data_IF_912471780787
#
_entry.id   IF_912471780787
#
_cell.length_a   1.000
_cell.length_b   1.000
_cell.length_c   1.000
_cell.angle_alpha   90.00
_cell.angle_beta   90.00
_cell.angle_gamma   90.00
#
_symmetry.space_group_name_H-M   'P 1'
#
loop_
_entity.id
_entity.type
_entity.pdbx_description
1 polymer ?
#
# COMPACT_ATOMS: atom_id res chain seq x y z
N UNK A 1 -17.42 -11.91 -20.00
CA UNK A 1 -16.28 -11.83 -19.18
C UNK A 1 -15.17 -10.44 -19.57
N UNK A 2 -14.45 -10.35 -18.58
CA UNK A 2 -13.48 -8.98 -18.78
C UNK A 2 -12.21 -10.02 -19.61
N UNK A 3 -11.92 -9.54 -20.71
CA UNK A 3 -10.37 -10.14 -21.20
C UNK A 3 -9.16 -9.82 -20.34
N UNK A 4 -8.11 -10.65 -20.33
CA UNK A 4 -7.20 -10.20 -19.32
C UNK A 4 -6.24 -9.18 -19.44
N UNK A 5 -6.10 -8.45 -20.67
CA UNK A 5 -6.11 -7.28 -20.97
C UNK A 5 -6.41 -5.78 -20.89
N UNK A 6 -7.73 -6.25 -20.66
CA UNK A 6 -9.09 -4.86 -20.13
C UNK A 6 -8.92 -5.32 -18.47
N UNK A 7 -8.65 -6.42 -17.63
CA UNK A 7 -8.34 -6.62 -16.15
C UNK A 7 -7.11 -5.91 -15.80
N UNK A 8 -5.98 -6.37 -16.46
CA UNK A 8 -4.94 -5.23 -16.34
C UNK A 8 -5.04 -3.83 -16.68
N UNK A 9 -5.73 -3.39 -17.46
CA UNK A 9 -5.69 -1.98 -18.07
C UNK A 9 -6.57 -1.13 -16.92
N UNK A 10 -7.49 -2.16 -16.50
CA UNK A 10 -8.89 -1.31 -15.01
C UNK A 10 -7.87 -1.70 -13.97
N UNK A 11 -6.97 -2.44 -13.50
CA UNK A 11 -6.36 -2.49 -12.50
C UNK A 11 -5.25 -1.24 -12.40
N UNK A 12 -4.26 -0.86 -13.59
CA UNK A 12 -3.24 -0.29 -14.06
C UNK A 12 -3.91 1.55 -14.10
N UNK A 13 -4.89 1.43 -14.50
CA UNK A 13 -5.67 2.78 -14.42
C UNK A 13 -5.95 3.21 -12.90
N UNK A 14 -6.44 2.36 -12.22
CA UNK A 14 -6.78 2.64 -10.76
C UNK A 14 -5.89 2.50 -10.09
N UNK A 15 -4.34 1.76 -10.23
CA UNK A 15 -3.61 2.83 -9.30
C UNK A 15 -3.17 3.77 -9.74
N UNK A 16 -2.92 3.89 -11.07
CA UNK A 16 -2.44 5.83 -10.79
C UNK A 16 -3.13 5.92 -10.45
N UNK A 17 -4.63 5.82 -10.56
CA UNK A 17 -5.62 7.14 -10.06
C UNK A 17 -4.95 7.00 -8.93
N UNK A 18 -5.43 6.30 -8.08
CA UNK A 18 -4.96 6.50 -6.71
C UNK A 18 -4.08 7.09 -6.29
N UNK A 19 -2.86 6.60 -6.73
CA UNK A 19 -1.29 6.83 -6.69
C UNK A 19 -1.88 8.68 -6.99
N UNK A 20 -1.69 9.01 -7.52
CA UNK A 20 -2.07 10.78 -8.50
C UNK A 20 -2.89 11.44 -6.91
N UNK A 21 -4.08 10.86 -6.94
CA UNK A 21 -5.10 11.19 -5.70
C UNK A 21 -4.15 11.45 -4.40
N UNK A 22 -3.22 10.37 -3.81
CA UNK A 22 -2.56 10.13 -2.60
C UNK A 22 -1.79 11.75 -2.79
N UNK A 23 -0.69 11.39 -4.14
CA UNK A 23 0.29 13.04 -4.14
C UNK A 23 0.00 14.14 -4.19
N UNK A 24 -1.57 13.83 -4.67
CA UNK A 24 -1.88 15.79 -4.48
C UNK A 24 -2.57 16.13 -3.19
N UNK A 25 -3.42 14.96 -2.48
CA UNK A 25 -3.84 14.92 -1.08
C UNK A 25 -2.68 15.27 -0.35
N UNK A 26 -1.67 14.34 -0.41
CA UNK A 26 -0.31 14.22 0.46
C UNK A 26 0.47 16.50 0.17
N UNK A 27 0.83 16.69 -1.00
CA UNK A 27 1.08 17.78 -0.98
C UNK A 27 0.75 19.20 -0.60
N UNK A 28 -0.78 18.48 -1.05
CA UNK A 28 -1.77 19.78 -0.24
C UNK A 28 -1.61 19.47 1.20
N UNK A 29 -2.12 18.60 1.59
CA UNK A 29 -2.02 18.91 3.13
C UNK A 29 -0.56 19.06 3.89
N UNK A 30 0.65 18.87 2.84
CA UNK A 30 1.89 19.33 3.97
C UNK A 30 1.79 21.14 3.66
N UNK A 31 1.67 21.28 2.46
CA UNK A 31 1.21 22.94 2.27
C UNK A 31 0.61 23.47 2.61
N UNK A 32 -0.69 22.63 3.36
CA UNK A 32 -1.76 23.74 4.31
C UNK A 32 -1.52 23.45 5.88
N UNK A 33 -0.21 22.75 5.84
CA UNK A 33 -0.22 22.64 7.73
C UNK A 33 0.84 23.55 7.64
N UNK A 34 2.28 23.83 6.89
CA UNK A 34 2.90 24.23 7.02
C UNK A 34 2.76 25.84 6.79
N UNK A 35 1.63 26.51 5.78
CA UNK A 35 1.52 27.86 5.69
C UNK A 35 0.27 28.22 6.64
N UNK A 36 -0.74 27.60 6.72
CA UNK A 36 -1.74 27.58 7.35
C UNK A 36 -2.06 27.32 9.25
N UNK A 37 -0.75 26.56 9.78
CA UNK A 37 -0.36 26.15 10.92
C UNK A 37 -2.04 25.82 11.46
N UNK A 38 -2.82 24.45 11.02
CA UNK A 38 -4.16 25.03 11.35
C UNK A 38 -4.33 24.06 12.37
N UNK A 39 -5.83 24.02 13.61
CA UNK A 39 -5.82 23.49 14.40
C UNK A 39 -5.76 21.73 14.43
N UNK A 40 -5.98 21.27 15.31
CA UNK A 40 -5.60 19.51 15.82
C UNK A 40 -6.51 18.81 14.64
N UNK A 41 -7.95 19.98 15.06
CA UNK A 41 -8.95 18.99 14.22
C UNK A 41 -8.90 19.21 12.44
N UNK A 42 -8.27 19.82 11.81
CA UNK A 42 -8.21 20.11 10.47
C UNK A 42 -6.86 19.21 10.06
N UNK A 43 -5.92 18.82 11.15
CA UNK A 43 -4.86 18.19 10.91
C UNK A 43 -4.92 16.25 10.47
N UNK A 44 -6.08 16.11 11.78
CA UNK A 44 -6.86 15.07 12.09
C UNK A 44 -7.73 14.54 10.64
N UNK A 45 -8.39 15.81 10.00
CA UNK A 45 -9.09 15.32 8.87
C UNK A 45 -8.29 15.31 7.59
N UNK A 46 -7.02 16.18 7.13
CA UNK A 46 -6.25 16.01 6.75
C UNK A 46 -4.92 14.58 6.50
N UNK A 47 -5.10 14.23 7.34
CA UNK A 47 -4.59 12.79 7.63
C UNK A 47 -5.83 11.83 7.49
N UNK A 48 -6.52 11.71 7.48
CA UNK A 48 -7.71 10.91 7.30
C UNK A 48 -7.56 11.03 5.41
N UNK A 49 -7.50 12.65 4.63
CA UNK A 49 -8.06 12.54 3.65
C UNK A 49 -6.82 11.71 3.12
N UNK A 50 -5.58 11.98 3.10
CA UNK A 50 -4.35 11.03 2.88
C UNK A 50 -4.27 10.14 2.81
N UNK A 51 -4.97 9.09 3.27
CA UNK A 51 -4.81 7.70 3.86
C UNK A 51 -6.22 7.15 2.75
N UNK A 52 -6.99 8.16 3.01
CA UNK A 52 -8.28 7.29 2.33
C UNK A 52 -7.91 6.71 0.56
N UNK A 53 -7.20 7.07 -0.26
CA UNK A 53 -6.49 6.53 -1.65
C UNK A 53 -6.11 5.50 -1.42
N UNK A 54 -4.62 5.08 0.11
CA UNK A 54 -4.52 4.23 0.02
C UNK A 54 -5.45 3.18 0.23
N UNK A 55 -6.54 2.95 0.82
CA UNK A 55 -7.87 1.85 0.63
C UNK A 55 -8.08 1.88 -0.75
N UNK A 56 -8.46 2.82 -1.40
CA UNK A 56 -8.24 2.49 -3.09
C UNK A 56 -7.76 2.52 -3.87
N UNK A 57 -6.41 1.80 -3.22
CA UNK A 57 -5.74 0.53 -3.78
C UNK A 57 -5.96 -0.78 -3.86
N UNK A 58 -6.38 -1.00 -2.16
CA UNK A 58 -6.86 -2.02 -2.23
C UNK A 58 -8.10 -2.92 -2.49
N UNK A 59 -9.09 -1.95 -2.87
CA UNK A 59 -10.26 -1.73 -3.65
C UNK A 59 -9.96 -2.27 -5.00
N UNK A 60 -9.09 -1.67 -5.71
CA UNK A 60 -8.46 -1.90 -7.16
C UNK A 60 -7.97 -3.21 -7.65
N UNK A 61 -7.38 -3.46 -5.95
CA UNK A 61 -6.43 -4.69 -6.41
C UNK A 61 -7.21 -6.28 -6.04
N UNK A 62 -8.43 -6.41 -5.04
CA UNK A 62 -9.70 -6.92 -5.05
C UNK A 62 -10.16 -7.09 -6.31
N UNK A 63 -10.48 -6.23 -6.75
CA UNK A 63 -11.07 -6.04 -7.68
C UNK A 63 -10.02 -6.85 -8.98
N UNK A 64 -9.07 -6.45 -9.24
CA UNK A 64 -7.86 -7.73 -10.13
C UNK A 64 -7.54 -8.47 -9.58
N UNK A 65 -7.92 -9.42 -8.14
CA UNK A 65 -7.77 -10.76 -8.02
C UNK A 65 -9.09 -11.03 -8.55
N UNK A 66 -10.31 -10.77 -8.12
CA UNK A 66 -11.77 -11.28 -8.15
C UNK A 66 -11.77 -11.70 -9.77
N UNK A 67 -11.49 -10.47 -10.73
CA UNK A 67 -11.60 -10.72 -12.38
C UNK A 67 -10.06 -11.44 -13.25
N UNK A 68 -9.45 -11.94 -11.96
CA UNK A 68 -8.16 -12.70 -12.69
C UNK A 68 -8.68 -14.72 -12.97
N UNK A 69 -7.83 -14.55 -14.16
CA UNK A 69 -8.31 -16.17 -13.76
C UNK A 69 -7.48 -17.40 -12.88
N UNK A 70 -8.35 -18.55 -12.70
CA UNK A 70 -8.47 -19.48 -11.21
C UNK A 70 -6.75 -19.59 -11.17
N UNK A 71 -5.67 -19.14 -11.94
CA UNK A 71 -4.56 -19.43 -11.84
C UNK A 71 -3.64 -18.69 -11.25
N UNK A 72 -4.10 -16.97 -11.79
CA UNK A 72 -3.62 -16.08 -11.65
C UNK A 72 -4.25 -15.64 -10.38
N UNK A 73 -5.10 -16.03 -9.99
CA UNK A 73 -5.91 -15.57 -8.73
C UNK A 73 -5.22 -16.25 -7.63
N UNK A 74 -4.83 -17.43 -7.98
CA UNK A 74 -4.25 -18.28 -6.76
C UNK A 74 -2.88 -18.14 -6.59
N UNK A 75 -2.20 -17.48 -7.51
CA UNK A 75 -0.37 -16.88 -7.41
C UNK A 75 -0.66 -15.44 -6.74
N UNK A 76 -1.29 -15.07 -7.02
CA UNK A 76 -1.39 -13.32 -6.18
C UNK A 76 -2.22 -13.27 -5.11
N UNK A 77 -2.86 -14.25 -4.67
CA UNK A 77 -3.61 -14.45 -3.46
C UNK A 77 -2.13 -15.14 -2.16
N UNK A 78 -1.99 -15.96 -2.79
CA UNK A 78 -0.84 -16.70 -2.17
C UNK A 78 1.03 -15.90 -1.56
N UNK A 79 1.18 -14.82 -2.87
CA UNK A 79 2.43 -14.17 -3.00
C UNK A 79 1.53 -13.10 -1.68
N UNK A 80 -0.07 -12.16 -1.98
CA UNK A 80 -0.17 -11.37 -1.06
C UNK A 80 0.03 -11.89 0.46
N UNK A 81 -0.54 -13.24 0.51
CA UNK A 81 -0.59 -13.53 1.96
C UNK A 81 1.19 -13.54 2.54
N UNK A 82 2.18 -14.14 1.90
CA UNK A 82 3.19 -14.67 1.94
C UNK A 82 3.91 -13.22 2.50
N UNK A 83 3.48 -12.02 1.45
CA UNK A 83 4.56 -10.86 1.42
C UNK A 83 3.52 -9.86 2.82
N UNK A 84 2.06 -10.37 2.89
CA UNK A 84 1.56 -9.68 4.62
C UNK A 84 2.53 -10.23 5.72
N UNK A 85 2.77 -11.38 5.82
CA UNK A 85 3.76 -12.27 6.91
C UNK A 85 4.75 -11.68 6.90
N UNK A 86 5.52 -11.32 6.12
CA UNK A 86 6.97 -11.08 6.24
C UNK A 86 6.78 -9.52 6.64
N UNK A 87 5.82 -8.40 6.45
CA UNK A 87 5.66 -6.87 6.56
C UNK A 87 5.30 -6.81 8.00
N UNK A 88 4.42 -8.30 8.39
CA UNK A 88 3.95 -8.21 10.10
C UNK A 88 5.08 -8.39 10.62
N UNK A 89 6.40 -9.76 10.68
CA UNK A 89 7.32 -9.75 10.87
C UNK A 89 8.39 -8.70 10.63
N UNK A 90 8.72 -8.17 10.37
CA UNK A 90 9.25 -6.58 10.14
C UNK A 90 9.05 -5.55 10.89
N UNK A 91 7.47 -5.34 10.92
CA UNK A 91 6.50 -4.12 11.43
C UNK A 91 6.81 -4.71 12.98
N UNK A 92 6.69 -5.58 13.54
CA UNK A 92 6.95 -6.13 14.83
C UNK A 92 8.28 -6.26 15.46
N UNK A 93 8.93 -7.30 14.35
CA UNK A 93 10.43 -6.74 15.04
C UNK A 93 11.48 -5.46 15.62
N UNK A 94 10.37 -4.56 14.66
CA UNK A 94 11.15 -2.96 14.22
C UNK A 94 10.61 -2.75 15.26
N UNK A 95 9.30 -2.64 15.82
CA UNK A 95 8.53 -2.31 17.28
C UNK A 95 8.86 -2.26 18.01
N UNK A 96 9.19 -4.18 18.55
CA UNK A 96 10.48 -4.32 19.54
C UNK A 96 11.61 -3.79 19.71
N UNK A 97 12.15 -3.65 18.77
CA UNK A 97 13.45 -2.84 18.42
C UNK A 97 13.54 -1.72 18.80
N UNK A 98 12.22 -0.66 18.92
CA UNK A 98 12.39 0.30 19.38
C UNK A 98 11.89 0.42 20.46
N UNK A 99 11.26 -0.42 21.51
CA UNK A 99 10.82 -0.80 23.04
C UNK A 99 12.18 -1.00 23.33
N UNK A 100 12.87 -1.83 23.23
CA UNK A 100 14.29 -2.26 23.52
C UNK A 100 15.55 -1.61 23.77
N UNK A 101 15.60 -0.82 22.55
CA UNK A 101 16.66 -0.39 22.37
C UNK A 101 16.42 1.39 21.96
N UNK A 102 17.26 2.48 22.08
CA UNK A 102 16.96 4.10 21.93
C UNK A 102 17.65 4.25 20.73
N UNK A 103 16.91 3.26 19.80
CA UNK A 103 17.05 3.54 18.29
C UNK A 103 15.82 4.53 18.01
N UNK A 104 15.87 5.40 17.05
CA UNK A 104 14.54 6.51 16.44
C UNK A 104 13.96 5.40 15.97
N UNK A 105 12.20 6.03 16.22
CA UNK A 105 11.05 5.69 15.81
C UNK A 105 11.22 5.84 13.85
N UNK A 106 10.50 4.87 13.13
CA UNK A 106 10.15 4.48 12.01
C UNK A 106 9.28 5.13 12.02
N UNK A 107 8.30 5.93 11.30
CA UNK A 107 6.69 6.23 10.62
C UNK A 107 5.62 5.09 10.53
N UNK A 108 4.89 4.54 11.17
CA UNK A 108 4.02 3.64 10.75
C UNK A 108 3.68 3.67 9.47
N UNK A 109 3.36 4.98 8.78
CA UNK A 109 2.65 4.60 7.45
C UNK A 109 3.88 4.36 6.64
N UNK A 110 5.21 4.07 6.90
CA UNK A 110 6.27 3.06 6.51
C UNK A 110 5.97 1.40 6.27
N UNK A 111 4.89 0.92 7.22
CA UNK A 111 4.31 0.08 6.88
C UNK A 111 3.97 -0.67 5.55
N UNK A 112 3.04 0.36 4.99
CA UNK A 112 2.45 0.52 3.56
C UNK A 112 3.41 0.54 2.53
N UNK A 113 4.21 1.18 2.04
CA UNK A 113 5.35 0.57 1.13
C UNK A 113 6.42 -0.55 1.32
N UNK A 114 6.99 -0.68 3.10
CA UNK A 114 7.20 -2.13 2.89
C UNK A 114 6.45 -2.81 2.86
N UNK A 115 5.31 -2.75 2.99
CA UNK A 115 4.32 -4.03 2.21
C UNK A 115 4.79 -4.80 0.80
N UNK A 116 4.49 -3.16 -0.01
CA UNK A 116 4.43 -3.53 -1.47
C UNK A 116 6.54 -3.92 -2.03
N UNK A 117 7.11 -3.35 -1.01
CA UNK A 117 8.37 -4.34 -1.42
C UNK A 117 8.54 -5.31 -1.08
N UNK A 118 8.14 -5.86 -0.22
CA UNK A 118 8.01 -7.26 0.17
C UNK A 118 7.01 -8.22 -0.75
N UNK A 119 5.81 -7.50 -1.63
CA UNK A 119 5.26 -7.86 -2.22
C UNK A 119 6.08 -8.27 -3.73
N UNK A 120 6.53 -6.91 -4.03
CA UNK A 120 7.67 -7.63 -5.09
C UNK A 120 8.39 -7.83 -5.51
N UNK A 121 8.94 -8.15 -4.30
CA UNK A 121 10.56 -9.55 -4.07
C UNK A 121 9.79 -10.37 -4.10
N UNK A 122 8.26 -11.10 -3.22
CA UNK A 122 7.62 -12.50 -3.49
C UNK A 122 7.25 -12.95 -4.66
N UNK A 123 6.87 -11.85 -5.73
CA UNK A 123 6.37 -12.03 -6.88
C UNK A 123 7.84 -12.28 -7.73
N UNK A 124 9.07 -11.41 -7.44
CA UNK A 124 10.46 -11.73 -8.57
C UNK A 124 10.82 -13.58 -7.88
N UNK A 125 11.11 -13.91 -6.91
CA UNK A 125 10.90 -14.94 -6.30
C UNK A 125 10.09 -16.57 -6.77
N UNK A 126 8.80 -16.07 -7.07
CA UNK A 126 8.28 -17.03 -7.90
C UNK A 126 8.95 -16.98 -9.46
N UNK A 127 8.56 -15.66 -10.11
CA UNK A 127 8.96 -15.74 -11.09
C UNK A 127 10.34 -17.16 -11.91
N UNK A 128 11.65 -16.46 -10.52
CA UNK A 128 12.67 -17.10 -11.03
C UNK A 128 12.99 -18.57 -11.00
N UNK A 129 11.91 -19.28 -10.25
CA UNK A 129 11.82 -20.62 -9.93
C UNK A 129 10.56 -21.19 -10.99
N UNK A 130 9.31 -21.25 -12.11
CA UNK A 130 9.16 -21.34 -12.64
C UNK A 130 9.80 -21.04 -14.39
#
# INVERSE_FOLDING_TARGET
>A
MKTAKQVQNDYTKGIILYALLYAAILFASIYAINKFNPNNFVKIFLALMTSLPIGGTILVFLNYIKNADEFIRAQVVEVFVKATGVTFFIATFWGFMENYTAISNIDFYMTYPIFWACFGLMQGIKKVRA
#
